data_IF_782617318047
#
_entry.id   IF_782617318047
#
_cell.length_a   1.000
_cell.length_b   1.000
_cell.length_c   1.000
_cell.angle_alpha   90.00
_cell.angle_beta   90.00
_cell.angle_gamma   90.00
#
_symmetry.space_group_name_H-M   'P 1'
#
loop_
_entity.id
_entity.type
_entity.pdbx_description
1 polymer ?
#
# COMPACT_ATOMS: atom_id res chain seq x y z
N UNK A 1 -13.49 -3.90 -19.12
CA UNK A 1 -11.95 -3.81 -18.89
C UNK A 1 -11.64 -4.27 -17.32
N UNK A 2 -12.44 -3.71 -16.43
CA UNK A 2 -11.81 -4.17 -15.11
C UNK A 2 -13.29 -5.18 -14.78
N UNK A 3 -14.61 -4.89 -15.29
CA UNK A 3 -15.65 -5.91 -14.75
C UNK A 3 -15.63 -7.80 -15.69
N UNK A 4 -14.33 -7.53 -16.21
CA UNK A 4 -13.51 -9.15 -16.37
C UNK A 4 -12.64 -10.10 -16.34
N UNK A 5 -12.12 -9.24 -14.68
CA UNK A 5 -10.90 -9.22 -13.97
C UNK A 5 -11.35 -11.01 -13.57
N UNK A 6 -11.10 -12.35 -14.11
CA UNK A 6 -11.03 -13.40 -12.77
C UNK A 6 -11.12 -13.59 -11.89
N UNK A 7 -12.41 -13.22 -10.85
CA UNK A 7 -12.64 -13.57 -9.52
C UNK A 7 -12.00 -12.55 -8.46
N UNK A 8 -12.84 -12.16 -7.28
CA UNK A 8 -12.56 -11.28 -6.34
C UNK A 8 -10.67 -11.01 -5.88
N UNK A 9 -10.73 -12.50 -6.14
CA UNK A 9 -9.28 -12.57 -5.56
C UNK A 9 -8.07 -11.97 -6.46
N UNK A 10 -7.80 -11.51 -7.59
CA UNK A 10 -7.31 -10.63 -9.00
C UNK A 10 -7.82 -9.04 -8.19
N UNK A 11 -9.06 -8.81 -8.34
CA UNK A 11 -9.58 -7.53 -7.87
C UNK A 11 -9.31 -7.10 -6.80
N UNK A 12 -8.72 -7.77 -5.61
CA UNK A 12 -8.23 -7.37 -4.63
C UNK A 12 -6.60 -7.20 -4.38
N UNK A 13 -5.67 -8.17 -5.53
CA UNK A 13 -4.66 -7.91 -5.54
C UNK A 13 -4.16 -6.67 -6.75
N UNK A 14 -5.53 -6.51 -7.77
CA UNK A 14 -4.94 -5.32 -8.46
C UNK A 14 -5.02 -4.01 -7.57
N UNK A 15 -5.92 -3.52 -6.71
CA UNK A 15 -6.34 -2.65 -5.73
C UNK A 15 -5.46 -2.68 -4.99
N UNK A 16 -4.69 -4.01 -4.42
CA UNK A 16 -3.41 -3.53 -3.62
C UNK A 16 -2.48 -2.61 -4.16
N UNK A 17 -2.43 -3.08 -5.51
CA UNK A 17 -1.26 -2.13 -6.03
C UNK A 17 -1.17 -0.55 -6.00
N UNK A 18 -2.49 -0.06 -6.01
CA UNK A 18 -2.84 1.29 -5.75
C UNK A 18 -1.98 2.12 -4.62
N UNK A 19 -1.05 1.09 -3.58
CA UNK A 19 -0.82 1.36 -2.32
C UNK A 19 0.64 2.11 -2.21
N UNK A 20 1.32 1.45 -3.82
CA UNK A 20 2.58 1.83 -4.39
C UNK A 20 2.74 3.67 -4.90
N UNK A 21 3.47 4.26 -4.55
CA UNK A 21 3.47 5.47 -5.12
C UNK A 21 3.85 5.30 -6.87
N UNK A 22 3.08 6.61 -7.27
CA UNK A 22 2.68 6.98 -8.84
C UNK A 22 3.58 6.76 -9.81
N UNK A 23 4.80 6.57 -9.38
CA UNK A 23 6.32 6.55 -10.14
C UNK A 23 6.80 5.44 -9.41
N UNK A 24 6.20 5.03 -8.34
CA UNK A 24 7.67 3.58 -8.08
C UNK A 24 7.38 2.40 -8.94
N UNK A 25 8.78 1.90 -9.24
CA UNK A 25 8.94 0.63 -9.84
C UNK A 25 8.20 -0.29 -8.47
N UNK A 26 7.27 -1.79 -8.72
CA UNK A 26 7.12 -2.21 -7.52
C UNK A 26 7.97 -3.94 -7.84
N UNK A 27 8.83 -4.14 -7.03
CA UNK A 27 9.17 -5.68 -7.07
C UNK A 27 8.64 -6.59 -7.13
N UNK A 28 8.78 -7.24 -7.88
CA UNK A 28 7.91 -8.41 -7.73
C UNK A 28 7.66 -9.32 -6.59
N UNK A 29 8.65 -9.43 -6.21
CA UNK A 29 9.02 -10.27 -5.22
C UNK A 29 8.20 -10.18 -4.04
N UNK A 30 8.71 -8.53 -3.60
CA UNK A 30 7.56 -7.35 -2.31
C UNK A 30 6.53 -7.74 -2.56
N UNK A 31 6.17 -7.45 -3.53
CA UNK A 31 4.25 -7.11 -3.89
C UNK A 31 3.60 -8.99 -3.52
N UNK A 32 4.46 -9.80 -3.96
CA UNK A 32 3.81 -11.56 -4.29
C UNK A 32 4.05 -11.44 -2.25
N UNK A 33 5.27 -11.28 -1.60
CA UNK A 33 5.01 -11.31 0.08
C UNK A 33 3.92 -10.45 0.58
N UNK A 34 3.85 -9.48 0.02
CA UNK A 34 2.62 -8.51 0.95
C UNK A 34 1.33 -9.58 0.67
N UNK A 35 0.90 -10.13 -0.73
CA UNK A 35 -0.33 -10.50 -0.86
C UNK A 35 -0.37 -11.41 -0.09
N UNK A 36 0.40 -12.39 -0.12
CA UNK A 36 1.20 -13.45 1.43
C UNK A 36 0.10 -13.24 2.74
N UNK A 37 1.54 -11.84 3.04
CA UNK A 37 0.77 -11.73 4.52
C UNK A 37 -0.60 -11.44 4.25
N UNK A 38 -1.01 -10.96 3.50
CA UNK A 38 -2.79 -9.86 3.31
C UNK A 38 -3.77 -11.37 2.95
N UNK A 39 -3.29 -12.79 2.89
CA UNK A 39 -3.95 -13.82 2.93
C UNK A 39 -4.19 -13.62 1.40
N UNK A 40 -4.03 -12.68 0.63
CA UNK A 40 -4.65 -12.71 -0.85
C UNK A 40 -4.35 -13.78 -1.95
N UNK A 41 -3.03 -14.46 -1.75
CA UNK A 41 -2.71 -15.44 -2.55
C UNK A 41 -1.61 -16.65 -1.29
N UNK A 42 -2.40 -17.73 -1.99
CA UNK A 42 -1.78 -18.73 -0.93
C UNK A 42 -0.65 -19.36 -1.04
N UNK A 43 0.29 -18.85 -2.00
CA UNK A 43 1.84 -19.21 -2.30
C UNK A 43 2.38 -18.77 -3.57
N UNK A 44 3.52 -18.23 -3.38
CA UNK A 44 4.87 -17.48 -4.31
C UNK A 44 4.08 -17.59 -5.58
N UNK A 45 3.98 -19.41 -5.88
CA UNK A 45 3.67 -19.67 -7.16
C UNK A 45 2.34 -18.33 -8.02
N UNK A 46 1.30 -18.94 -7.34
CA UNK A 46 0.16 -18.04 -7.77
C UNK A 46 -0.09 -16.90 -7.39
N UNK A 47 1.01 -15.93 -6.55
CA UNK A 47 1.18 -14.80 -6.73
C UNK A 47 1.81 -14.17 -7.51
N UNK A 48 2.90 -14.88 -8.28
CA UNK A 48 3.66 -15.18 -9.64
C UNK A 48 2.38 -14.89 -10.95
N UNK A 49 1.75 -15.36 -10.80
CA UNK A 49 0.85 -15.96 -11.91
C UNK A 49 -0.34 -14.80 -12.45
N UNK A 50 -0.71 -14.45 -10.99
CA UNK A 50 -1.47 -13.32 -10.72
C UNK A 50 -1.05 -11.73 -11.35
N UNK A 51 0.69 -11.71 -11.08
CA UNK A 51 1.12 -10.58 -11.41
C UNK A 51 0.87 -10.82 -13.23
N UNK A 52 1.38 -11.92 -13.83
CA UNK A 52 1.46 -12.35 -15.12
C UNK A 52 -0.67 -12.14 -15.63
N UNK A 53 -1.06 -12.51 -15.06
CA UNK A 53 -2.69 -12.00 -15.54
C UNK A 53 -3.14 -10.35 -15.50
N UNK A 54 -2.58 -9.53 -14.45
CA UNK A 54 -2.49 -8.32 -14.51
C UNK A 54 -1.88 -7.79 -15.75
N UNK A 55 -0.58 -8.02 -15.40
CA UNK A 55 0.60 -7.58 -16.90
C UNK A 55 -0.17 -7.98 -18.04
N UNK A 56 -1.00 -9.62 -18.41
CA UNK A 56 -1.61 -9.50 -19.38
C UNK A 56 -2.80 -8.87 -19.92
N UNK A 57 -3.47 -8.41 -18.87
CA UNK A 57 -5.03 -7.19 -18.97
C UNK A 57 -4.24 -5.69 -18.80
N UNK A 58 -2.95 -5.79 -19.62
CA UNK A 58 -2.72 -4.17 -19.14
C UNK A 58 -2.88 -3.50 -17.65
N UNK A 59 -2.91 -3.85 -16.60
CA UNK A 59 -3.10 -3.53 -15.37
C UNK A 59 -1.70 -3.18 -14.76
N UNK A 60 -1.04 -3.90 -15.01
CA UNK A 60 0.21 -3.58 -14.86
C UNK A 60 1.35 -3.47 -16.16
N UNK A 61 2.22 -2.67 -16.01
CA UNK A 61 2.98 -2.29 -17.16
C UNK A 61 4.32 -3.63 -16.35
N UNK A 62 4.87 -4.05 -17.21
CA UNK A 62 6.78 -4.86 -17.00
C UNK A 62 7.37 -4.44 -17.47
N UNK A 63 7.91 -3.69 -16.43
CA UNK A 63 8.64 -2.45 -16.73
C UNK A 63 10.37 -3.15 -17.04
N UNK A 64 10.63 -4.72 -16.08
CA UNK A 64 11.57 -4.97 -16.29
C UNK A 64 11.68 -7.04 -15.19
N UNK A 65 12.52 -7.57 -15.87
CA UNK A 65 12.35 -9.00 -15.03
C UNK A 65 12.10 -8.78 -13.86
N UNK A 66 12.12 -8.21 -13.14
CA UNK A 66 12.05 -7.96 -11.36
C UNK A 66 10.90 -7.03 -11.13
N UNK A 67 10.59 -5.91 -12.12
CA UNK A 67 9.67 -4.90 -11.39
C UNK A 67 8.52 -5.08 -12.73
N UNK A 68 7.27 -4.53 -11.93
CA UNK A 68 6.06 -4.38 -12.29
C UNK A 68 6.07 -2.38 -12.12
N UNK A 69 4.98 -1.94 -12.66
CA UNK A 69 4.48 -0.59 -12.72
C UNK A 69 3.31 -0.80 -12.79
N UNK A 70 2.27 0.30 -11.85
CA UNK A 70 0.68 0.28 -12.42
C UNK A 70 1.00 1.63 -12.78
N UNK A 71 0.09 1.63 -14.53
CA UNK A 71 -0.12 2.90 -15.14
C UNK A 71 -0.63 3.89 -14.59
N UNK A 72 -0.67 5.07 -14.64
CA UNK A 72 -1.25 6.19 -13.95
C UNK A 72 -2.54 6.36 -13.97
N UNK A 73 -3.30 6.04 -15.61
CA UNK A 73 -4.52 5.74 -15.40
C UNK A 73 -5.21 4.69 -14.74
N UNK A 74 -4.42 3.87 -15.08
CA UNK A 74 -4.77 2.52 -13.98
C UNK A 74 -5.29 2.70 -12.58
N UNK A 75 -4.28 3.29 -11.88
CA UNK A 75 -3.77 3.95 -10.94
C UNK A 75 -5.40 4.87 -10.66
N UNK A 76 -5.45 6.06 -11.45
CA UNK A 76 -6.36 6.52 -10.96
C UNK A 76 -7.83 5.66 -10.47
N UNK A 77 -8.08 4.77 -11.98
CA UNK A 77 -9.27 3.73 -12.06
C UNK A 77 -9.10 2.95 -10.69
N UNK A 78 -8.19 2.29 -9.91
CA UNK A 78 -8.20 1.71 -8.57
C UNK A 78 -8.94 2.02 -8.12
N UNK A 79 -7.88 3.66 -7.35
CA UNK A 79 -7.86 4.20 -5.84
C UNK A 79 -9.92 4.21 -6.41
N UNK A 80 -10.50 4.87 -7.37
CA UNK A 80 -11.84 5.21 -7.28
C UNK A 80 -12.46 3.89 -6.88
N UNK A 81 -12.33 2.71 -7.37
CA UNK A 81 -12.92 1.58 -7.10
C UNK A 81 -12.59 0.80 -5.62
N UNK A 82 -11.14 1.37 -5.14
CA UNK A 82 -11.20 1.04 -3.85
C UNK A 82 -11.43 2.04 -2.71
N UNK A 83 -12.04 3.52 -3.33
CA UNK A 83 -13.06 4.54 -2.58
C UNK A 83 -14.36 4.22 -2.45
N UNK A 84 -15.27 4.05 -4.12
CA UNK A 84 -16.13 3.29 -4.07
C UNK A 84 -16.90 2.00 -3.37
N UNK A 85 -15.73 1.19 -2.95
CA UNK A 85 -15.90 -0.66 -2.09
C UNK A 85 -16.23 0.11 -0.51
N UNK A 86 -17.11 1.88 -0.53
CA UNK A 86 -17.78 2.54 0.68
C UNK A 86 -18.53 1.86 1.04
N UNK A 87 -19.52 0.81 0.21
CA UNK A 87 -20.31 -0.07 0.66
C UNK A 87 -20.00 -1.30 1.48
N UNK A 88 -19.08 -1.41 1.48
CA UNK A 88 -17.88 -3.00 2.23
C UNK A 88 -16.88 -2.14 2.79
N UNK A 89 -17.25 -1.67 3.63
CA UNK A 89 -16.25 -1.17 5.54
C UNK A 89 -14.53 -0.89 5.33
N UNK A 90 -13.91 -0.79 4.11
CA UNK A 90 -12.62 -1.09 4.47
C UNK A 90 -11.56 0.70 3.47
N UNK A 91 -11.53 1.58 4.33
CA UNK A 91 -11.30 2.62 4.14
C UNK A 91 -9.49 2.06 3.60
N UNK A 92 -8.89 2.68 2.41
CA UNK A 92 -7.90 3.06 1.88
C UNK A 92 -7.54 4.33 1.93
N UNK A 93 -6.24 4.85 2.40
CA UNK A 93 -6.01 6.11 2.59
C UNK A 93 -4.35 6.24 1.60
N UNK A 94 -4.56 6.85 0.45
CA UNK A 94 -2.70 6.88 -0.34
C UNK A 94 -2.37 8.17 0.01
N UNK A 95 -1.27 8.69 0.44
CA UNK A 95 -0.24 9.87 0.06
C UNK A 95 0.36 9.56 -0.36
N UNK A 96 1.10 10.53 -1.39
CA UNK A 96 2.65 10.32 -2.01
C UNK A 96 2.91 11.81 -1.85
N UNK A 97 4.22 12.20 -2.74
CA UNK A 97 5.07 13.42 -2.87
C UNK A 97 5.08 13.81 -2.61
N UNK A 98 6.58 14.65 -2.65
CA UNK A 98 7.33 15.28 -2.07
C UNK A 98 6.80 16.84 -1.42
N UNK A 99 5.39 16.95 -1.88
CA UNK A 99 4.73 18.39 -1.06
C UNK A 99 4.04 17.69 0.26
N UNK A 100 3.88 16.47 0.48
CA UNK A 100 3.12 16.12 1.89
C UNK A 100 4.61 16.49 3.18
N UNK A 101 4.01 17.14 3.70
CA UNK A 101 4.65 16.85 5.03
C UNK A 101 4.26 16.39 6.27
N UNK A 102 3.04 16.11 6.30
CA UNK A 102 1.96 15.74 7.65
C UNK A 102 1.53 14.55 7.22
N UNK A 103 1.05 13.36 7.86
CA UNK A 103 0.25 12.51 8.08
C UNK A 103 -0.84 12.99 7.57
N UNK A 104 -1.77 11.92 7.10
CA UNK A 104 -3.04 12.38 6.61
C UNK A 104 -4.38 12.96 7.37
N UNK A 105 -5.26 13.40 7.57
CA UNK A 105 -5.96 13.50 8.50
C UNK A 105 -7.07 12.68 8.09
N UNK A 106 -7.81 11.71 8.91
CA UNK A 106 -8.66 10.47 8.86
C UNK A 106 -9.69 10.67 9.96
N UNK A 107 -10.64 10.79 9.66
CA UNK A 107 -12.19 11.05 10.17
C UNK A 107 -12.28 10.01 11.26
N UNK A 108 -12.29 8.43 10.82
CA UNK A 108 -12.18 7.41 11.57
C UNK A 108 -11.13 6.33 10.85
N UNK A 109 -10.20 6.41 12.11
CA UNK A 109 -9.80 5.22 12.01
C UNK A 109 -9.55 3.98 11.95
N UNK A 110 -10.89 3.85 12.73
CA UNK A 110 -11.24 2.35 12.94
C UNK A 110 -11.67 1.43 11.77
N UNK A 111 -11.99 2.74 10.57
CA UNK A 111 -12.21 1.91 8.99
C UNK A 111 -10.99 1.64 7.93
N UNK A 112 -10.12 2.36 8.44
CA UNK A 112 -8.74 2.05 7.55
C UNK A 112 -8.03 0.64 7.46
N UNK A 113 -8.01 0.15 6.53
CA UNK A 113 -7.29 -0.83 6.43
C UNK A 113 -6.01 -1.50 5.43
N UNK A 114 -5.96 -0.43 5.18
CA UNK A 114 -4.89 -0.14 4.40
C UNK A 114 -4.08 1.71 4.22
N UNK A 115 -3.12 2.03 4.60
CA UNK A 115 -2.80 3.11 4.23
C UNK A 115 -1.00 2.81 3.57
N UNK A 116 -1.49 3.71 2.87
CA UNK A 116 0.10 4.36 2.25
C UNK A 116 0.79 6.04 2.38
N UNK A 117 1.87 6.20 3.25
CA UNK A 117 2.24 7.12 3.65
C UNK A 117 3.79 7.30 3.15
N UNK A 118 3.99 6.73 1.65
CA UNK A 118 5.31 6.88 0.88
C UNK A 118 6.11 7.82 0.18
N UNK A 119 6.67 8.17 -0.20
CA UNK A 119 7.75 9.07 -0.67
C UNK A 119 7.34 10.46 -0.43
N UNK A 120 6.95 11.24 0.89
CA UNK A 120 6.62 12.47 1.14
C UNK A 120 8.00 12.91 1.91
N UNK A 121 7.57 14.41 2.63
CA UNK A 121 8.71 15.18 3.16
C UNK A 121 8.05 15.01 4.64
N UNK A 122 7.46 13.98 5.14
CA UNK A 122 7.19 13.93 6.24
C UNK A 122 8.43 13.77 7.21
N UNK A 123 8.42 14.31 8.29
CA UNK A 123 9.78 14.43 9.21
C UNK A 123 8.96 14.01 10.62
N UNK A 124 8.16 14.12 11.21
CA UNK A 124 7.44 13.07 12.31
C UNK A 124 6.09 13.10 12.41
N UNK A 125 6.20 11.31 12.89
CA UNK A 125 4.93 10.47 12.44
C UNK A 125 4.24 10.93 14.49
N UNK A 126 3.44 11.40 14.44
CA UNK A 126 2.78 11.72 15.68
C UNK A 126 2.06 10.16 16.78
N UNK A 127 1.78 10.36 17.64
CA UNK A 127 0.83 9.72 18.07
C UNK A 127 -0.33 8.73 17.23
N UNK A 128 -0.83 7.68 16.97
CA UNK A 128 -1.86 6.86 16.58
C UNK A 128 -2.92 7.26 17.02
N UNK A 129 -3.84 7.31 16.92
CA UNK A 129 -5.38 6.83 17.32
C UNK A 129 -5.65 5.64 17.24
N UNK A 130 -6.43 4.80 17.89
CA UNK A 130 -7.29 3.75 17.75
C UNK A 130 -7.55 3.05 16.15
N UNK A 131 -6.47 2.10 15.49
CA UNK A 131 -6.32 1.90 14.26
C UNK A 131 -6.43 0.55 14.18
N UNK A 132 -7.20 -0.37 14.97
CA UNK A 132 -6.93 -1.66 14.90
C UNK A 132 -7.65 -2.34 14.11
N UNK A 133 -8.05 -1.89 12.94
CA UNK A 133 -8.37 -2.66 11.75
C UNK A 133 -7.13 -2.58 10.24
N UNK A 134 -6.18 -1.56 10.62
CA UNK A 134 -5.05 -1.22 9.70
C UNK A 134 -4.29 -2.58 9.70
N UNK A 135 -4.68 -3.11 8.72
CA UNK A 135 -3.62 -4.59 8.31
C UNK A 135 -1.95 -3.89 7.79
N UNK A 136 -2.34 -3.40 6.49
CA UNK A 136 -0.94 -2.57 5.64
C UNK A 136 -0.88 -1.50 5.69
N UNK A 137 0.54 -1.12 6.50
CA UNK A 137 1.36 0.28 6.84
C UNK A 137 2.38 0.48 5.68
N UNK A 138 2.34 1.38 4.88
CA UNK A 138 3.80 1.72 4.30
C UNK A 138 3.90 3.24 4.52
N UNK A 139 5.28 3.19 4.98
CA UNK A 139 5.85 4.53 5.30
C UNK A 139 7.31 4.70 4.47
N UNK A 140 7.56 3.80 3.40
CA UNK A 140 8.59 4.18 2.82
C UNK A 140 8.95 5.62 2.03
N UNK A 141 10.31 5.40 1.78
CA UNK A 141 10.84 6.60 1.21
C UNK A 141 10.68 7.71 1.82
N UNK A 142 10.33 8.14 2.97
CA UNK A 142 10.61 9.41 3.81
C UNK A 142 11.33 9.52 4.14
N UNK A 143 12.53 10.16 3.17
CA UNK A 143 14.21 10.78 2.97
C UNK A 143 14.11 11.57 4.70
N UNK A 144 13.47 12.11 4.82
CA UNK A 144 13.05 13.50 5.80
C UNK A 144 12.42 12.59 7.30
N UNK A 145 12.19 11.80 7.44
CA UNK A 145 11.19 11.24 8.41
C UNK A 145 12.71 11.03 9.50
N UNK A 146 12.61 11.64 10.54
CA UNK A 146 13.81 11.74 12.07
C UNK A 146 12.75 11.09 12.78
N UNK A 147 11.67 11.37 13.46
CA UNK A 147 11.04 10.19 14.25
C UNK A 147 9.42 9.65 13.73
N UNK A 148 9.12 8.95 14.81
CA UNK A 148 7.90 8.24 14.99
C UNK A 148 7.97 8.24 16.52
N UNK A 149 6.05 8.79 16.95
CA UNK A 149 6.24 8.31 18.32
C UNK A 149 6.61 6.83 18.93
N UNK A 150 6.64 6.42 19.69
CA UNK A 150 6.17 5.59 20.75
C UNK A 150 5.17 4.66 20.81
N UNK A 151 4.51 5.41 20.60
CA UNK A 151 2.64 4.89 20.84
C UNK A 151 2.13 4.71 19.42
N UNK A 152 2.70 4.93 18.31
CA UNK A 152 2.20 5.09 17.04
C UNK A 152 2.03 4.01 16.40
N UNK A 153 2.59 2.65 16.98
CA UNK A 153 2.31 1.26 16.62
C UNK A 153 1.41 0.42 17.30
N UNK A 154 0.85 1.44 18.96
CA UNK A 154 0.58 0.66 20.11
C UNK A 154 -1.52 0.16 19.70
N UNK A 155 -1.73 1.04 18.76
CA UNK A 155 -3.19 0.86 18.74
C UNK A 155 -3.24 -0.23 16.95
N UNK A 156 -2.37 -0.83 16.83
CA UNK A 156 -2.31 -1.55 14.98
C UNK A 156 -2.17 -2.86 15.50
N UNK A 157 -2.95 -3.57 15.96
CA UNK A 157 -3.18 -4.85 16.50
C UNK A 157 -3.27 -6.05 15.27
N UNK A 158 -3.58 -5.78 14.36
CA UNK A 158 -4.25 -6.83 13.09
C UNK A 158 -2.91 -6.05 12.34
N UNK A 159 -1.92 -5.81 12.29
CA UNK A 159 -1.14 -5.45 11.08
C UNK A 159 0.25 -6.18 10.64
N UNK A 160 -0.28 -6.67 9.35
CA UNK A 160 0.33 -7.94 8.99
C UNK A 160 1.55 -7.06 7.89
N UNK A 161 1.81 -6.38 7.44
CA UNK A 161 2.83 -5.65 6.59
C UNK A 161 2.81 -4.08 7.12
N UNK A 162 4.67 -4.16 7.39
CA UNK A 162 5.11 -2.93 7.55
C UNK A 162 5.88 -2.51 6.69
N UNK A 163 5.74 -1.64 6.08
CA UNK A 163 7.30 -1.36 4.75
C UNK A 163 7.36 0.01 5.40
N UNK A 164 8.73 0.54 5.81
CA UNK A 164 9.46 1.41 6.83
C UNK A 164 10.93 1.74 5.37
N UNK A 165 11.09 1.04 4.69
CA UNK A 165 12.60 0.97 3.70
C UNK A 165 12.70 2.35 3.27
N UNK A 166 13.85 3.03 2.81
CA UNK A 166 14.14 3.96 2.14
C UNK A 166 14.24 5.40 3.04
N UNK A 167 14.29 4.98 4.64
CA UNK A 167 14.10 6.14 5.34
C UNK A 167 15.76 6.68 5.86
N UNK A 168 16.30 7.27 5.16
CA UNK A 168 17.63 7.80 4.95
C UNK A 168 18.22 8.21 6.72
N UNK A 169 17.06 9.13 7.08
CA UNK A 169 17.47 9.78 8.19
C UNK A 169 16.68 9.25 10.08
N UNK A 170 16.15 8.61 9.04
CA UNK A 170 15.23 7.76 10.49
C UNK A 170 16.43 6.80 11.48
N UNK A 171 16.91 6.89 12.62
CA UNK A 171 17.71 6.37 13.87
C UNK A 171 16.76 5.98 14.64
N UNK A 172 16.57 4.28 14.58
CA UNK A 172 15.91 3.91 15.88
C UNK A 172 17.23 4.22 17.22
N UNK A 173 16.29 5.42 18.11
CA UNK A 173 16.90 5.44 19.29
C UNK A 173 16.20 4.18 19.68
N UNK A 174 17.77 2.85 20.16
CA UNK A 174 17.59 2.04 20.63
C UNK A 174 17.34 1.92 22.21
#
# INVERSE_FOLDING_TARGET
>A
MIDNLPGERIKSCFLYCALFPQYGDIRRQDLVHYWLREGMVSDEITGYEVISDLVGACLLEDESLYCVKMPIIVRVVALWIASDYRRQKKLVVVKGGERIKEMPVVDDWRMVTRMSVSSTQIENIPNSPNCSQLRTLFLQGNDKLRSISGCFFKGMTNLVVLNMSHNRQFFCAA
#
